data_IF_085484134487
#
_entry.id   IF_085484134487
#
_cell.length_a   1.000
_cell.length_b   1.000
_cell.length_c   1.000
_cell.angle_alpha   90.00
_cell.angle_beta   90.00
_cell.angle_gamma   90.00
#
_symmetry.space_group_name_H-M   'P 1'
#
loop_
_entity.id
_entity.type
_entity.pdbx_description
1 polymer ?
#
# COMPACT_ATOMS: atom_id res chain seq x y z
N UNK A 1 16.81 -8.97 -12.26
CA UNK A 1 17.47 -7.96 -11.77
C UNK A 1 18.21 -8.27 -11.14
N UNK A 2 20.08 -7.23 -10.86
CA UNK A 2 20.57 -7.31 -9.50
C UNK A 2 19.49 -7.67 -8.37
N UNK A 3 20.42 -7.71 -7.25
CA UNK A 3 20.20 -7.74 -5.83
C UNK A 3 20.78 -7.25 -5.20
N UNK A 4 19.48 -5.76 -5.29
CA UNK A 4 19.81 -4.63 -4.58
C UNK A 4 20.17 -4.94 -3.16
N UNK A 5 21.59 -4.18 -3.24
CA UNK A 5 21.81 -4.53 -1.17
C UNK A 5 21.19 -3.04 -0.47
N UNK A 6 20.40 -3.92 0.52
CA UNK A 6 19.83 -2.32 1.17
C UNK A 6 21.12 -1.42 1.80
N UNK A 7 21.15 -0.49 1.90
CA UNK A 7 21.98 0.82 2.45
C UNK A 7 21.28 0.81 3.79
N UNK A 8 22.50 1.59 5.02
CA UNK A 8 22.33 2.08 6.05
C UNK A 8 20.90 2.85 6.01
N UNK A 9 20.46 3.82 5.37
CA UNK A 9 19.09 4.53 5.01
C UNK A 9 18.29 4.21 4.71
N UNK A 10 18.05 2.87 3.70
CA UNK A 10 17.55 2.02 3.79
C UNK A 10 16.77 1.70 5.00
N UNK A 11 17.90 0.42 6.00
CA UNK A 11 17.19 0.07 7.25
C UNK A 11 16.58 1.15 7.97
N UNK A 12 17.42 2.48 7.88
CA UNK A 12 16.37 3.70 8.67
C UNK A 12 15.09 3.93 8.58
N UNK A 13 14.95 4.01 7.08
CA UNK A 13 13.41 4.26 6.18
C UNK A 13 12.62 3.15 6.61
N UNK A 14 12.91 1.95 6.42
CA UNK A 14 12.09 0.64 6.90
C UNK A 14 11.62 0.78 8.15
N UNK A 15 12.68 0.84 9.32
CA UNK A 15 12.56 0.47 10.84
C UNK A 15 11.82 1.97 11.08
N UNK A 16 11.85 3.13 10.23
CA UNK A 16 10.51 4.49 10.83
C UNK A 16 9.15 4.00 9.66
N UNK A 17 9.00 3.26 9.12
CA UNK A 17 7.76 2.76 8.18
C UNK A 17 7.27 1.79 9.16
N UNK A 18 7.84 0.92 9.06
CA UNK A 18 7.48 -0.11 10.52
C UNK A 18 6.91 0.21 11.78
N UNK A 19 7.67 1.23 12.41
CA UNK A 19 7.32 1.25 14.21
C UNK A 19 6.39 2.48 14.15
N UNK A 20 6.16 3.57 12.81
CA UNK A 20 5.71 4.69 12.59
C UNK A 20 4.60 4.78 12.05
N UNK A 21 4.51 4.36 10.45
CA UNK A 21 3.58 4.43 9.43
C UNK A 21 2.32 3.01 9.50
N UNK A 22 3.30 2.05 9.56
CA UNK A 22 2.38 1.04 9.44
C UNK A 22 1.62 1.00 10.53
N UNK A 23 1.60 1.10 12.35
CA UNK A 23 0.69 1.02 12.82
C UNK A 23 -0.45 1.90 12.72
N UNK A 24 0.12 3.31 12.64
CA UNK A 24 -1.05 3.92 12.62
C UNK A 24 -2.03 4.28 11.19
N UNK A 25 -1.59 3.70 10.18
CA UNK A 25 -2.64 3.01 9.08
C UNK A 25 -3.00 1.91 9.36
N UNK A 26 -2.54 0.69 10.27
CA UNK A 26 -3.50 -0.41 10.51
C UNK A 26 -4.70 0.15 11.72
N UNK A 27 -4.12 1.25 12.57
CA UNK A 27 -5.70 1.51 13.56
C UNK A 27 -6.39 2.47 12.73
N UNK A 28 -6.03 3.16 11.77
CA UNK A 28 -7.05 4.17 10.91
C UNK A 28 -8.28 2.85 9.94
N UNK A 29 -7.25 2.09 9.17
CA UNK A 29 -8.35 0.38 8.65
C UNK A 29 -9.21 -0.04 9.67
N UNK A 30 -8.62 -0.53 10.73
CA UNK A 30 -8.79 -1.25 11.82
C UNK A 30 -10.77 -0.75 12.71
N UNK A 31 -10.52 0.97 12.74
CA UNK A 31 -11.20 2.02 12.88
C UNK A 31 -12.96 1.82 11.64
N UNK A 32 -12.18 2.28 10.62
CA UNK A 32 -12.78 2.71 9.40
C UNK A 32 -13.53 1.74 8.83
N UNK A 33 -13.32 0.79 8.63
CA UNK A 33 -13.66 -0.36 8.38
C UNK A 33 -15.21 -0.90 8.21
N UNK A 34 -15.95 -0.49 9.89
CA UNK A 34 -16.98 -0.32 9.75
C UNK A 34 -18.08 0.52 9.05
N UNK A 35 -17.25 1.50 8.58
CA UNK A 35 -18.03 2.92 7.64
C UNK A 35 -17.91 2.64 6.67
N UNK A 36 -17.50 1.53 5.88
CA UNK A 36 -17.09 1.29 4.42
C UNK A 36 -17.88 0.91 3.37
N UNK A 37 -19.64 0.99 4.07
CA UNK A 37 -20.51 1.48 3.18
C UNK A 37 -20.53 2.95 2.54
N UNK A 38 -19.50 3.82 2.88
CA UNK A 38 -19.29 5.16 2.68
C UNK A 38 -17.86 4.89 1.85
N UNK A 39 -17.95 4.77 0.47
CA UNK A 39 -16.70 5.26 -0.29
C UNK A 39 -16.00 6.31 -0.01
N UNK A 40 -14.90 6.82 0.75
CA UNK A 40 -14.29 7.62 0.66
C UNK A 40 -12.58 7.65 1.01
N UNK A 41 -11.78 7.30 0.30
CA UNK A 41 -10.37 6.96 0.77
C UNK A 41 -10.01 8.64 1.18
N UNK A 42 -10.42 9.53 0.47
CA UNK A 42 -10.75 10.70 1.59
C UNK A 42 -10.61 10.69 2.46
N UNK A 43 -11.81 9.86 3.31
CA UNK A 43 -11.90 9.53 5.17
C UNK A 43 -10.73 9.18 5.89
N UNK A 44 -10.22 8.13 4.95
CA UNK A 44 -9.31 7.26 5.50
C UNK A 44 -7.50 7.83 5.94
N UNK A 45 -7.87 9.24 4.74
CA UNK A 45 -6.85 10.13 4.67
C UNK A 45 -6.62 10.95 5.54
N UNK A 46 -8.04 11.64 5.54
CA UNK A 46 -7.87 12.27 6.92
C UNK A 46 -7.88 12.26 7.92
N UNK A 47 -8.32 10.65 8.25
CA UNK A 47 -8.30 10.27 10.00
C UNK A 47 -6.36 9.90 9.74
N UNK A 48 -5.59 9.47 8.75
CA UNK A 48 -4.40 8.46 8.93
C UNK A 48 -4.07 9.80 9.03
N UNK A 49 -4.18 11.41 8.48
CA UNK A 49 -3.44 12.79 8.70
C UNK A 49 -3.65 13.04 10.19
N UNK A 50 -4.79 12.87 11.19
CA UNK A 50 -4.96 13.19 12.41
C UNK A 50 -4.44 12.16 13.03
N UNK A 51 -4.31 11.13 12.95
CA UNK A 51 -3.55 9.81 13.66
C UNK A 51 -1.93 10.14 13.81
N UNK A 52 -1.15 10.35 12.63
CA UNK A 52 0.12 11.06 12.16
C UNK A 52 0.71 11.94 13.12
N UNK A 53 -0.64 13.49 13.30
CA UNK A 53 0.07 14.19 14.05
C UNK A 53 -0.22 14.32 15.77
N UNK A 54 -1.43 12.86 15.83
CA UNK A 54 -1.06 13.05 17.38
C UNK A 54 0.18 12.02 17.69
N UNK A 55 0.35 11.44 16.94
CA UNK A 55 2.17 10.63 17.24
C UNK A 55 3.41 11.54 16.78
N UNK A 56 3.13 13.09 16.06
CA UNK A 56 3.90 13.97 16.24
C UNK A 56 4.62 13.71 14.86
N UNK A 57 4.14 12.66 14.21
CA UNK A 57 4.71 12.47 12.38
C UNK A 57 5.11 13.97 11.92
N UNK A 58 5.87 14.44 11.05
CA UNK A 58 5.97 15.64 10.64
C UNK A 58 5.24 15.49 8.75
N UNK A 59 4.15 15.66 8.65
CA UNK A 59 3.39 15.45 7.15
C UNK A 59 2.43 16.18 6.77
N UNK A 60 2.54 16.56 5.77
CA UNK A 60 1.64 17.13 4.88
C UNK A 60 0.45 16.47 3.76
N UNK A 61 -0.72 16.76 3.55
CA UNK A 61 -1.66 16.12 2.30
C UNK A 61 -1.77 16.96 1.66
N UNK A 62 -2.52 16.27 0.55
CA UNK A 62 -2.34 17.26 -1.02
C UNK A 62 -1.61 18.09 -1.64
N UNK A 63 -0.14 17.40 -2.05
CA UNK A 63 1.16 18.12 -2.27
C UNK A 63 1.04 18.30 -3.82
N UNK A 64 0.71 19.23 -4.16
CA UNK A 64 0.55 19.73 -5.61
C UNK A 64 2.36 19.12 -6.30
N UNK A 65 2.41 18.41 -7.07
CA UNK A 65 3.34 17.79 -7.77
C UNK A 65 2.88 18.03 -9.40
N UNK A 66 4.10 19.00 -10.11
CA UNK A 66 4.22 18.72 -11.48
C UNK A 66 4.88 17.98 -12.09
N UNK A 67 4.00 17.17 -12.82
CA UNK A 67 4.70 15.50 -13.40
C UNK A 67 4.86 16.62 -14.69
N UNK A 68 6.23 15.87 -15.25
CA UNK A 68 7.26 15.31 -16.00
C UNK A 68 6.97 15.07 -17.37
N UNK A 69 7.09 15.28 -18.64
CA UNK A 69 7.44 14.33 -19.46
C UNK A 69 8.63 14.90 -20.21
N UNK A 70 9.80 14.50 -19.82
CA UNK A 70 11.23 14.79 -19.78
C UNK A 70 12.05 15.78 -18.99
N UNK A 71 11.59 17.05 -19.98
CA UNK A 71 11.89 18.11 -19.19
C UNK A 71 10.62 19.19 -19.66
N UNK A 72 9.75 18.21 -19.89
CA UNK A 72 8.17 19.58 -20.87
C UNK A 72 7.44 19.33 -19.28
N UNK A 73 7.26 20.58 -18.53
CA UNK A 73 5.79 20.48 -17.80
C UNK A 73 4.65 20.40 -18.30
N UNK A 74 4.17 18.62 -17.88
CA UNK A 74 3.01 18.19 -18.42
C UNK A 74 1.85 18.57 -18.00
N UNK A 75 1.53 18.33 -16.59
CA UNK A 75 0.12 19.17 -15.79
C UNK A 75 0.67 18.47 -14.33
N UNK A 76 -0.31 19.32 -13.54
CA UNK A 76 -0.34 19.19 -11.98
C UNK A 76 -0.98 17.88 -11.87
N UNK A 77 -0.69 17.41 -10.75
CA UNK A 77 -1.21 16.47 -9.85
C UNK A 77 -1.21 16.38 -8.24
N UNK A 78 -2.01 16.04 -7.68
CA UNK A 78 -1.81 15.87 -6.16
C UNK A 78 -1.33 14.54 -5.52
N UNK A 79 0.02 14.51 -4.99
CA UNK A 79 0.10 13.55 -3.98
C UNK A 79 -0.47 13.56 -2.96
N UNK A 80 -0.95 11.97 -2.40
CA UNK A 80 -1.72 11.79 -1.07
C UNK A 80 -0.96 12.41 0.04
N UNK A 81 -0.08 12.48 0.45
CA UNK A 81 1.41 12.50 1.29
C UNK A 81 2.63 13.00 0.95
N UNK A 82 2.96 14.25 2.08
CA UNK A 82 4.80 14.06 1.90
C UNK A 82 4.86 14.09 3.48
N UNK A 83 6.10 13.06 3.55
CA UNK A 83 6.43 12.83 5.26
C UNK A 83 8.33 13.74 4.85
N UNK A 84 8.23 14.64 5.80
CA UNK A 84 9.12 15.90 6.05
C UNK A 84 10.49 14.87 6.46
N UNK A 85 11.72 14.96 5.85
CA UNK A 85 12.92 14.66 6.51
C UNK A 85 13.01 14.26 7.77
N UNK A 86 12.36 15.77 8.65
CA UNK A 86 13.14 16.17 9.49
C UNK A 86 11.82 15.55 10.28
N UNK A 87 12.27 14.54 11.25
CA UNK A 87 10.89 14.30 12.23
C UNK A 87 10.96 14.67 13.81
N UNK A 88 10.24 14.65 14.57
CA UNK A 88 10.91 14.84 16.42
C UNK A 88 12.16 14.37 16.63
N UNK A 89 11.79 13.23 16.56
CA UNK A 89 13.16 12.07 17.35
C UNK A 89 14.30 11.64 16.27
N UNK A 90 13.74 11.70 14.69
CA UNK A 90 14.68 10.93 13.79
C UNK A 90 14.68 12.05 12.88
N UNK A 91 15.72 11.56 11.96
CA UNK A 91 16.08 12.52 10.37
C UNK A 91 16.08 11.52 9.50
N UNK A 92 15.44 11.38 8.96
CA UNK A 92 15.09 10.20 7.66
C UNK A 92 16.14 11.06 6.44
N UNK A 93 16.58 10.33 5.78
CA UNK A 93 17.47 10.80 5.01
C UNK A 93 16.92 11.81 3.65
N UNK A 94 15.66 11.59 3.36
CA UNK A 94 15.01 12.36 2.67
C UNK A 94 13.79 12.23 2.71
N UNK A 95 12.82 12.73 1.76
CA UNK A 95 11.34 13.06 2.18
C UNK A 95 10.43 11.44 1.43
N UNK A 96 9.36 11.39 2.22
CA UNK A 96 9.00 10.18 1.92
C UNK A 96 7.77 10.36 0.64
N UNK A 97 7.56 10.04 -0.09
CA UNK A 97 5.80 10.31 -0.59
C UNK A 97 4.96 8.91 -0.11
N UNK A 98 3.75 9.20 -0.37
CA UNK A 98 2.84 8.31 0.37
C UNK A 98 1.74 8.62 -0.86
N UNK A 99 1.32 7.56 -1.53
CA UNK A 99 -0.10 7.27 -3.02
C UNK A 99 -0.98 6.29 -2.03
N UNK A 100 -2.20 6.32 -1.61
CA UNK A 100 -3.02 5.64 -1.13
C UNK A 100 -3.80 4.99 -2.24
N UNK A 101 -4.37 3.87 -1.66
CA UNK A 101 -5.56 3.50 -2.62
C UNK A 101 -6.60 2.35 -1.30
N UNK A 102 -7.66 2.71 -1.23
CA UNK A 102 -8.52 1.45 -0.72
C UNK A 102 -8.76 0.36 -1.37
N UNK A 103 -8.54 -0.86 -0.98
CA UNK A 103 -8.81 -2.27 -1.36
C UNK A 103 -9.96 -2.69 -0.60
N UNK A 104 -10.97 -2.84 -2.03
CA UNK A 104 -12.15 -3.66 -1.85
C UNK A 104 -12.35 -4.65 -2.45
N UNK A 105 -12.53 -5.74 -1.71
CA UNK A 105 -12.75 -7.23 -2.38
C UNK A 105 -12.77 -7.59 -3.75
N UNK A 106 -12.54 -6.50 -4.76
CA UNK A 106 -12.65 -6.43 -6.43
C UNK A 106 -11.10 -6.39 -7.35
N UNK A 107 -10.75 -6.22 -6.46
CA UNK A 107 -8.89 -5.49 -7.02
C UNK A 107 -8.57 -7.02 -8.12
N UNK A 108 -8.13 -6.35 -9.25
CA UNK A 108 -7.98 -7.43 -10.28
C UNK A 108 -6.27 -7.16 -10.30
N UNK A 109 -5.68 -6.90 -8.98
CA UNK A 109 -4.61 -6.37 -9.19
C UNK A 109 -4.11 -5.40 -10.41
N UNK A 110 -4.92 -4.51 -10.80
CA UNK A 110 -4.67 -3.88 -12.27
C UNK A 110 -5.03 -2.27 -11.06
N UNK A 111 -5.05 -1.90 -10.27
CA UNK A 111 -5.09 -1.28 -9.29
C UNK A 111 -4.36 -0.52 -8.55
N UNK A 112 -3.37 -2.15 -7.95
CA UNK A 112 -2.08 -1.89 -7.21
C UNK A 112 -0.79 -1.25 -8.78
N UNK A 113 -1.27 -2.38 -9.09
CA UNK A 113 0.15 -1.26 -10.43
C UNK A 113 -0.56 -0.37 -11.21
N UNK A 114 -1.43 0.53 -11.49
CA UNK A 114 -1.56 1.54 -11.64
C UNK A 114 -1.27 2.95 -10.37
N UNK A 115 -1.64 2.30 -8.89
CA UNK A 115 -1.19 3.10 -7.99
C UNK A 115 0.46 3.17 -7.72
N UNK A 116 1.03 2.03 -7.85
CA UNK A 116 2.58 2.30 -8.14
C UNK A 116 3.21 2.96 -9.17
N UNK A 117 2.05 2.78 -10.29
CA UNK A 117 2.74 3.93 -10.89
C UNK A 117 2.10 5.37 -11.05
N UNK A 118 1.40 5.31 -9.99
CA UNK A 118 1.30 7.28 -10.06
C UNK A 118 2.14 7.27 -8.86
N UNK A 119 2.81 6.53 -8.28
CA UNK A 119 4.03 6.92 -6.66
C UNK A 119 5.41 7.26 -7.95
N UNK A 120 5.47 6.09 -8.69
CA UNK A 120 6.82 6.59 -9.85
C UNK A 120 6.84 7.53 -10.78
N UNK A 121 5.56 7.95 -11.16
CA UNK A 121 5.56 9.28 -11.91
C UNK A 121 5.92 10.14 -10.97
N UNK A 122 5.03 10.19 -9.60
CA UNK A 122 5.48 11.41 -8.31
C UNK A 122 7.07 11.53 -7.92
N UNK A 123 7.84 10.45 -7.89
CA UNK A 123 8.97 10.52 -8.02
C UNK A 123 9.86 11.33 -8.73
N UNK A 124 9.87 10.29 -10.19
CA UNK A 124 10.45 10.95 -11.26
C UNK A 124 10.23 12.17 -11.30
N UNK A 125 9.50 12.80 -11.26
CA UNK A 125 9.29 14.31 -11.67
C UNK A 125 9.37 14.95 -10.31
N UNK A 126 9.74 14.62 -9.17
CA UNK A 126 10.20 15.43 -8.58
C UNK A 126 11.72 15.60 -8.11
N UNK A 127 12.39 15.25 -9.10
CA UNK A 127 13.56 16.02 -8.79
C UNK A 127 13.88 16.91 -9.92
N UNK A 128 12.73 17.49 -10.80
CA UNK A 128 12.63 18.94 -11.19
C UNK A 128 11.78 19.68 -10.46
N UNK A 129 11.38 19.26 -8.93
CA UNK A 129 10.61 20.00 -8.09
C UNK A 129 11.11 21.54 -7.38
N UNK A 130 11.39 22.64 -7.85
CA UNK A 130 12.08 23.34 -6.76
C UNK A 130 12.33 23.49 -5.37
N UNK A 131 11.32 23.00 -4.64
CA UNK A 131 11.36 22.83 -3.23
C UNK A 131 12.44 21.18 -2.86
N UNK A 132 13.19 21.86 -2.22
CA UNK A 132 14.05 20.76 -1.94
C UNK A 132 14.22 19.73 -1.30
N UNK A 133 13.00 19.60 -0.19
CA UNK A 133 12.67 18.84 0.05
C UNK A 133 11.67 17.30 -0.60
N UNK A 134 11.28 18.46 -1.66
CA UNK A 134 10.47 17.41 -2.57
C UNK A 134 11.22 16.71 -3.82
N UNK A 135 11.99 17.65 -4.30
CA UNK A 135 13.46 17.39 -5.20
C UNK A 135 14.08 16.12 -4.76
N UNK A 136 14.53 16.05 -3.35
CA UNK A 136 15.12 15.04 -3.00
C UNK A 136 14.64 14.11 -2.48
N UNK A 137 13.38 14.45 -2.54
CA UNK A 137 12.76 12.44 -2.38
C UNK A 137 13.16 11.11 -2.76
N UNK A 138 13.71 10.56 -2.31
CA UNK A 138 13.75 8.88 -2.76
C UNK A 138 13.08 7.96 -2.33
N UNK A 139 12.25 8.10 -1.45
CA UNK A 139 11.43 6.68 -1.24
C UNK A 139 9.91 7.09 -1.50
N UNK A 140 9.08 6.15 -1.87
CA UNK A 140 7.93 6.32 -1.83
C UNK A 140 7.00 5.02 -0.98
N UNK A 141 6.08 5.38 -0.38
CA UNK A 141 5.07 4.57 0.48
C UNK A 141 3.45 4.35 -0.72
N UNK A 142 3.49 2.70 -0.95
CA UNK A 142 2.14 2.66 -1.42
C UNK A 142 1.47 1.86 -0.48
N UNK A 143 0.16 2.68 -0.13
CA UNK A 143 -0.15 2.41 1.04
C UNK A 143 -1.65 2.00 0.74
N UNK A 144 -2.39 0.59 0.86
CA UNK A 144 -3.60 0.10 0.69
C UNK A 144 -4.29 0.06 2.24
N UNK A 145 -5.34 0.72 2.34
CA UNK A 145 -5.95 0.32 3.04
C UNK A 145 -6.92 -0.52 2.62
N UNK A 146 -7.59 -1.38 4.19
CA UNK A 146 -8.46 -2.43 3.85
C UNK A 146 -8.15 -4.04 3.40
N UNK A 147 -7.23 -4.52 3.45
CA UNK A 147 -6.96 -5.32 2.38
C UNK A 147 -7.73 -6.70 3.16
N UNK A 148 -8.30 -7.29 2.34
CA UNK A 148 -9.36 -8.86 2.82
C UNK A 148 -10.07 -8.56 3.35
N UNK A 149 -11.05 -7.33 3.32
CA UNK A 149 -12.24 -7.19 3.98
C UNK A 149 -13.51 -8.64 3.84
N UNK A 150 -13.64 -9.14 4.84
CA UNK A 150 -14.57 -10.22 5.01
C UNK A 150 -16.20 -9.72 5.58
N UNK A 151 -16.68 -9.80 4.71
CA UNK A 151 -18.14 -8.72 5.37
C UNK A 151 -18.84 -9.89 6.44
N UNK A 152 -18.16 -11.01 6.26
CA UNK A 152 -18.84 -12.47 7.67
C UNK A 152 -18.22 -11.95 8.72
N UNK A 153 -17.56 -11.01 9.28
CA UNK A 153 -16.81 -10.97 10.55
C UNK A 153 -18.10 -9.30 11.38
N UNK A 154 -18.44 -9.07 10.19
CA UNK A 154 -19.93 -7.80 10.75
C UNK A 154 -21.05 -8.95 11.03
N UNK A 155 -21.50 -10.48 10.86
CA UNK A 155 -22.57 -11.01 11.11
C UNK A 155 -22.49 -11.13 12.47
N UNK A 156 -23.54 -11.22 13.19
CA UNK A 156 -24.21 -10.95 14.68
C UNK A 156 -23.74 -9.95 15.30
N UNK A 157 -22.62 -8.75 14.53
CA UNK A 157 -22.77 -7.55 15.66
C UNK A 157 -24.02 -6.99 16.23
N UNK A 158 -24.49 -6.27 17.55
CA UNK A 158 -25.02 -5.70 17.97
C UNK A 158 -25.48 -4.70 17.03
N UNK A 159 -26.62 -4.85 16.92
CA UNK A 159 -27.66 -4.01 15.57
C UNK A 159 -27.14 -1.96 15.81
N UNK A 160 -26.35 -1.53 16.76
CA UNK A 160 -26.23 -0.17 17.15
C UNK A 160 -24.55 0.10 17.80
N UNK A 161 -23.70 -0.88 17.22
CA UNK A 161 -22.13 -0.71 17.47
C UNK A 161 -21.53 -0.66 16.50
N UNK A 162 -20.49 0.49 16.71
CA UNK A 162 -19.23 0.29 15.98
C UNK A 162 -18.15 -0.44 16.57
N UNK A 163 -17.61 -1.93 16.20
CA UNK A 163 -16.91 -2.63 16.49
C UNK A 163 -15.34 -2.46 15.87
N UNK A 164 -14.34 -2.78 16.21
CA UNK A 164 -13.10 -2.63 15.74
C UNK A 164 -13.39 -4.19 14.82
N UNK A 165 -12.20 -3.58 13.80
CA UNK A 165 -12.29 -5.13 12.65
C UNK A 165 -10.26 -5.41 13.18
N UNK A 166 -10.46 -6.78 12.34
CA UNK A 166 -9.43 -6.68 12.60
C UNK A 166 -8.05 -6.78 10.56
N UNK A 167 -9.23 -5.98 9.97
CA UNK A 167 -8.63 -5.98 8.85
C UNK A 167 -7.14 -4.81 8.60
N UNK A 168 -6.21 -4.98 8.36
CA UNK A 168 -4.67 -4.37 8.43
C UNK A 168 -4.61 -3.87 7.21
N UNK A 169 -3.97 -2.55 7.28
CA UNK A 169 -3.14 -1.99 5.80
C UNK A 169 -2.11 -2.65 5.27
N UNK A 170 -1.71 -2.73 4.15
CA UNK A 170 -0.55 -3.16 3.44
C UNK A 170 -0.13 -2.07 3.22
N UNK A 171 1.47 -2.31 3.15
CA UNK A 171 2.59 -0.43 2.57
C UNK A 171 3.82 -2.10 1.98
N UNK A 172 3.56 -1.17 0.59
CA UNK A 172 4.77 -1.24 -0.32
C UNK A 172 6.11 -0.46 0.42
N UNK A 173 7.38 -0.21 0.26
CA UNK A 173 8.34 0.68 0.39
C UNK A 173 8.89 0.69 -0.72
N UNK A 174 8.81 1.92 -2.07
CA UNK A 174 10.01 1.59 -2.94
C UNK A 174 10.82 2.85 -2.64
N UNK A 175 12.16 2.57 -3.63
CA UNK A 175 12.97 3.38 -3.68
C UNK A 175 13.75 3.72 -4.72
N UNK A 176 13.91 4.63 -5.26
CA UNK A 176 14.54 4.92 -6.56
C UNK A 176 16.33 5.01 -6.28
N UNK A 177 16.56 4.10 -7.21
CA UNK A 177 17.69 3.44 -7.30
C UNK A 177 19.12 3.89 -8.21
N UNK A 178 18.47 5.07 -9.43
CA UNK A 178 19.43 6.17 -10.24
C UNK A 178 18.77 7.52 -9.94
N UNK A 179 19.66 8.68 -9.96
CA UNK A 179 19.56 9.60 -9.80
C UNK A 179 18.61 10.52 -10.85
N UNK A 180 18.25 9.79 -11.76
CA UNK A 180 17.43 10.32 -12.80
C UNK A 180 16.07 9.77 -12.27
N UNK A 181 15.95 8.72 -11.32
CA UNK A 181 14.93 7.97 -10.67
C UNK A 181 13.87 7.53 -11.90
N UNK A 182 14.03 6.79 -12.70
CA UNK A 182 13.62 6.44 -13.39
C UNK A 182 13.94 4.67 -13.05
N UNK A 183 14.69 4.43 -12.31
CA UNK A 183 15.00 2.78 -11.78
C UNK A 183 14.16 2.86 -10.70
N UNK A 184 13.15 2.09 -9.59
CA UNK A 184 12.64 1.56 -8.50
C UNK A 184 12.64 0.13 -8.10
N UNK A 185 13.02 -0.03 -7.26
CA UNK A 185 13.13 -1.19 -6.65
C UNK A 185 12.21 -1.02 -4.77
N UNK A 186 11.25 -2.62 -4.86
CA UNK A 186 10.98 -2.45 -3.49
C UNK A 186 11.74 -3.08 -2.20
N UNK A 187 11.78 -1.99 -1.50
CA UNK A 187 12.84 -2.33 -0.46
C UNK A 187 12.38 -2.98 1.05
N UNK A 188 10.94 -2.79 1.23
CA UNK A 188 10.24 -3.36 2.27
C UNK A 188 9.08 -3.55 1.45
N UNK A 189 8.01 -4.69 2.10
CA UNK A 189 7.01 -5.05 2.13
C UNK A 189 5.82 -5.52 3.47
N UNK A 190 4.84 -4.94 4.01
CA UNK A 190 4.18 -5.08 5.23
C UNK A 190 3.41 -6.66 4.95
N UNK A 191 3.90 -7.48 5.81
CA UNK A 191 3.13 -8.75 5.81
C UNK A 191 1.74 -8.33 4.77
N UNK A 192 1.34 -9.28 3.91
CA UNK A 192 -0.10 -9.14 3.48
C UNK A 192 -0.56 -9.81 4.61
N UNK A 193 -1.80 -9.61 4.98
CA UNK A 193 -2.45 -10.43 5.29
C UNK A 193 -2.92 -11.78 4.33
N UNK A 194 -2.00 -12.79 4.88
CA UNK A 194 -2.36 -13.95 3.74
C UNK A 194 -3.71 -14.29 3.62
N UNK A 195 -4.11 -14.08 2.67
CA UNK A 195 -5.37 -14.26 1.67
C UNK A 195 -5.25 -15.92 2.12
N UNK A 196 -5.45 -16.59 3.12
CA UNK A 196 -5.33 -18.27 3.14
C UNK A 196 -6.22 -18.42 1.59
N UNK A 197 -6.03 -19.60 0.87
CA UNK A 197 -6.81 -20.07 -0.29
C UNK A 197 -8.15 -20.78 0.17
N UNK A 198 -8.65 -20.90 1.28
CA UNK A 198 -9.42 -21.26 1.64
C UNK A 198 -11.03 -20.24 1.93
N UNK A 199 -10.08 -19.10 2.13
CA UNK A 199 -11.63 -17.70 1.81
C UNK A 199 -11.54 -17.58 0.26
N UNK A 200 -10.84 -18.04 -0.34
CA UNK A 200 -11.11 -17.40 -1.88
C UNK A 200 -12.24 -17.94 -2.06
N UNK A 201 -12.91 -17.20 -3.02
CA UNK A 201 -14.36 -17.70 -4.41
C UNK A 201 -13.59 -19.08 -5.13
N UNK A 202 -14.80 -19.72 -5.73
CA UNK A 202 -14.28 -20.89 -6.79
C UNK A 202 -13.45 -20.60 -7.59
N UNK A 203 -13.86 -19.37 -8.25
CA UNK A 203 -13.50 -18.57 -9.36
C UNK A 203 -12.08 -18.12 -9.41
N UNK A 204 -12.00 -17.64 -8.17
CA UNK A 204 -10.44 -16.76 -7.78
C UNK A 204 -9.37 -18.10 -7.35
N UNK A 205 -9.87 -19.21 -7.05
CA UNK A 205 -9.22 -20.13 -6.75
C UNK A 205 -8.93 -21.03 -8.33
N UNK A 206 -9.79 -20.86 -8.89
CA UNK A 206 -9.41 -21.37 -10.64
C UNK A 206 -8.48 -20.26 -11.27
N UNK A 207 -8.88 -18.99 -11.33
CA UNK A 207 -7.61 -18.31 -11.52
C UNK A 207 -6.56 -18.55 -11.50
N UNK A 208 -6.47 -18.90 -9.85
CA UNK A 208 -5.06 -19.34 -9.21
C UNK A 208 -4.56 -20.40 -9.54
N UNK A 209 -5.24 -21.35 -9.71
CA UNK A 209 -4.58 -23.01 -10.64
C UNK A 209 -4.38 -22.56 -11.95
N UNK A 210 -5.19 -21.68 -12.57
CA UNK A 210 -4.51 -20.44 -13.93
C UNK A 210 -3.04 -20.44 -14.17
N UNK A 211 -2.98 -19.25 -12.78
CA UNK A 211 -1.58 -18.68 -13.46
C UNK A 211 -0.29 -19.46 -12.57
N UNK A 212 -0.42 -20.69 -12.02
CA UNK A 212 0.83 -21.32 -11.15
C UNK A 212 0.66 -22.90 -12.26
N UNK A 213 -0.04 -23.08 -13.32
CA UNK A 213 -0.18 -24.25 -14.34
C UNK A 213 -0.26 -25.31 -13.54
N UNK A 214 -1.55 -25.43 -12.72
CA UNK A 214 -1.89 -26.48 -12.13
C UNK A 214 -3.26 -27.08 -12.54
N UNK A 215 -3.07 -27.57 -12.90
CA UNK A 215 -4.47 -28.83 -13.95
C UNK A 215 -5.91 -28.25 -12.76
N UNK A 216 -6.88 -27.90 -13.39
CA UNK A 216 -7.95 -28.02 -12.85
C UNK A 216 -9.08 -28.43 -13.70
N UNK A 217 -10.02 -28.66 -13.31
CA UNK A 217 -11.95 -28.44 -13.90
C UNK A 217 -12.36 -27.07 -13.17
N UNK A 218 -12.86 -26.68 -14.76
CA UNK A 218 -14.41 -25.51 -13.81
C UNK A 218 -15.43 -26.06 -13.44
N UNK A 219 -15.37 -27.85 -13.24
CA UNK A 219 -16.49 -28.74 -12.49
C UNK A 219 -16.00 -28.99 -11.16
N UNK A 220 -14.87 -28.51 -10.71
CA UNK A 220 -14.29 -28.96 -9.53
C UNK A 220 -15.10 -28.03 -8.46
N UNK A 221 -14.86 -28.68 -7.21
CA UNK A 221 -15.86 -28.20 -5.85
C UNK A 221 -14.23 -27.76 -5.36
N UNK A 222 -15.01 -26.44 -4.90
CA UNK A 222 -14.34 -25.26 -3.57
C UNK A 222 -12.69 -26.06 -3.01
N UNK A 223 -13.73 -27.25 -2.19
CA UNK A 223 -12.29 -28.21 -1.58
C UNK A 223 -11.37 -28.88 -2.42
N UNK A 224 -11.75 -29.29 -3.51
CA UNK A 224 -10.73 -29.53 -4.89
C UNK A 224 -9.54 -29.40 -4.84
N UNK A 225 -10.05 -27.77 -5.27
CA UNK A 225 -9.27 -26.81 -6.09
C UNK A 225 -8.18 -26.20 -4.37
N UNK A 226 -8.54 -25.76 -3.63
CA UNK A 226 -8.09 -25.81 -2.37
C UNK A 226 -6.97 -26.69 -2.09
N UNK A 227 -6.88 -28.14 -1.92
CA UNK A 227 -6.52 -29.07 -1.81
C UNK A 227 -5.52 -28.99 -2.50
N UNK A 228 -5.20 -28.90 -4.69
CA UNK A 228 -4.49 -28.99 -5.10
C UNK A 228 -3.20 -27.65 -5.40
N UNK A 229 -3.99 -26.66 -4.84
CA UNK A 229 -3.22 -25.56 -4.33
C UNK A 229 -2.49 -25.57 -3.11
N UNK A 230 -2.73 -26.16 -2.35
CA UNK A 230 -1.86 -26.69 -1.02
C UNK A 230 -0.84 -28.00 -1.41
N UNK A 231 -1.50 -28.89 -2.28
CA UNK A 231 -0.34 -29.96 -2.42
C UNK A 231 0.75 -29.12 -3.39
N UNK A 232 0.33 -28.39 -3.82
CA UNK A 232 1.75 -27.25 -5.08
C UNK A 232 2.39 -26.51 -4.18
N UNK A 233 2.00 -26.72 -3.06
CA UNK A 233 3.04 -24.93 -1.75
C UNK A 233 1.84 -24.30 -1.46
N UNK A 234 0.93 -23.53 -2.38
CA UNK A 234 0.35 -22.90 -2.23
C UNK A 234 -0.86 -22.72 -0.85
N UNK A 235 -0.43 -21.83 -0.33
CA UNK A 235 -1.45 -21.57 1.12
C UNK A 235 -2.35 -20.40 1.62
N UNK A 236 -1.47 -19.63 0.39
CA UNK A 236 -1.70 -17.68 1.00
C UNK A 236 -1.47 -17.31 -0.27
N UNK A 237 -1.95 -15.85 -0.58
CA UNK A 237 -1.43 -14.74 -1.25
C UNK A 237 -0.92 -13.89 -1.09
#
# INVERSE_FOLDING_TARGET
MADYKLTNDDKVVIDFVEKNILPIANEVTNFYSHWTKSDEEEHLQKAFLYESRQQNISLTREVAITQYYKDLAFTEKELDFFIFPKQKKITLPTGIFIETKADYSDDTGQTRLEGRYQLFRYLYSSSHNPDENLKNANYGIFLIWGQNYDHRQFQNLETFSIVENKVEAYIELWRAVDDLKTKFTKIYQSKSVEILIDTLSKDDLIKLCIEHDIEHKSSEAKPDLIKKLKDNGITSL
#
